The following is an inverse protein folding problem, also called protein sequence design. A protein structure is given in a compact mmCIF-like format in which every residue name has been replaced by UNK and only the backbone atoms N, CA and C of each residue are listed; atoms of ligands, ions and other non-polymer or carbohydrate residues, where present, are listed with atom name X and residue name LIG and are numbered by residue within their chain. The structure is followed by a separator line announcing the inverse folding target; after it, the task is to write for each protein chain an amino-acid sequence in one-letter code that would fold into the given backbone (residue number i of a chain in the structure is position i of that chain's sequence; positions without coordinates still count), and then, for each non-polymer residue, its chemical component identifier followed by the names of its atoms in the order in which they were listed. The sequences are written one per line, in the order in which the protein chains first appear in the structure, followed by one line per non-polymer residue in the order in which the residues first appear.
data_IF_740242012537
#
_entry.id   IF_740242012537
#
_cell.length_a   1.000
_cell.length_b   1.000
_cell.length_c   1.000
_cell.angle_alpha   90.00
_cell.angle_beta   90.00
_cell.angle_gamma   90.00
#
_symmetry.space_group_name_H-M   'P 1'
#
loop_
_entity.id
_entity.type
_entity.pdbx_description
1 polymer ?
#
# COMPACT_ATOMS: atom_id res chain seq x y z
N UNK A 1 -7.79 24.49 8.84
CA UNK A 1 -7.74 25.72 7.74
C UNK A 1 -7.73 25.13 6.49
N UNK A 2 -8.65 25.14 5.56
CA UNK A 2 -8.84 24.94 4.15
C UNK A 2 -8.49 26.18 3.83
N UNK A 3 -6.85 25.70 3.32
CA UNK A 3 -6.72 26.52 2.46
C UNK A 3 -6.69 26.06 1.13
N UNK A 4 -7.81 27.03 0.49
CA UNK A 4 -7.96 26.59 -1.03
C UNK A 4 -7.11 26.27 -1.97
N UNK A 5 -6.58 25.21 -2.21
CA UNK A 5 -5.13 24.91 -3.05
C UNK A 5 -5.38 25.60 -4.40
N UNK A 6 -4.87 26.54 -4.37
CA UNK A 6 -4.37 27.22 -6.05
C UNK A 6 -3.89 26.20 -6.21
N UNK A 7 -4.12 27.12 -7.74
CA UNK A 7 -3.50 25.71 -8.83
C UNK A 7 -2.28 26.18 -8.82
N UNK A 8 -1.47 24.99 -9.79
CA UNK A 8 -0.33 24.68 -9.22
C UNK A 8 0.26 25.62 -11.25
N UNK A 9 1.34 26.37 -10.97
CA UNK A 9 1.92 26.87 -11.82
C UNK A 9 2.01 25.99 -13.20
N UNK A 10 2.48 25.97 -14.12
CA UNK A 10 3.01 25.67 -15.38
C UNK A 10 4.41 24.63 -14.41
N UNK A 11 5.18 25.19 -14.26
CA UNK A 11 6.19 25.08 -13.43
C UNK A 11 5.93 23.86 -12.50
N UNK A 12 4.85 24.69 -11.53
CA UNK A 12 4.27 23.47 -10.76
C UNK A 12 3.96 22.10 -11.13
N UNK A 13 3.16 22.24 -11.93
CA UNK A 13 2.59 20.63 -12.84
C UNK A 13 4.30 19.90 -13.19
N UNK A 14 5.41 20.60 -13.67
CA UNK A 14 6.07 19.74 -14.69
C UNK A 14 6.77 19.28 -13.32
N UNK A 15 6.85 19.79 -12.41
CA UNK A 15 8.05 19.16 -11.10
C UNK A 15 6.97 18.19 -9.95
N UNK A 16 5.84 18.11 -10.09
CA UNK A 16 5.16 17.29 -9.62
C UNK A 16 5.00 15.84 -10.50
N UNK A 17 5.21 16.31 -11.72
CA UNK A 17 5.06 14.83 -12.52
C UNK A 17 6.79 14.43 -12.72
N UNK A 18 7.81 15.14 -12.54
CA UNK A 18 8.65 14.60 -11.82
C UNK A 18 9.01 13.70 -10.56
N UNK A 19 8.39 15.10 -10.01
CA UNK A 19 8.30 14.11 -8.22
C UNK A 19 7.89 12.44 -8.75
N UNK A 20 6.32 12.73 -9.14
CA UNK A 20 6.01 10.96 -9.61
C UNK A 20 7.00 10.26 -10.58
N UNK A 21 6.91 10.50 -11.48
CA UNK A 21 8.26 10.07 -12.00
C UNK A 21 9.73 9.47 -11.45
N UNK A 22 10.51 10.17 -10.68
CA UNK A 22 11.48 9.67 -9.44
C UNK A 22 10.91 8.80 -8.74
N UNK A 23 9.82 9.17 -7.86
CA UNK A 23 9.47 8.25 -7.02
C UNK A 23 9.06 6.94 -7.21
N UNK A 24 8.24 6.66 -8.15
CA UNK A 24 7.52 5.80 -8.45
C UNK A 24 6.91 5.42 -10.15
N UNK A 25 6.96 5.91 -11.01
CA UNK A 25 7.07 5.45 -12.71
C UNK A 25 8.13 4.98 -12.91
N UNK A 26 9.60 5.93 -13.04
CA UNK A 26 10.59 5.62 -13.83
C UNK A 26 11.76 5.15 -12.36
N UNK A 27 11.29 4.73 -10.99
CA UNK A 27 12.19 3.95 -10.20
C UNK A 27 12.73 3.27 -10.72
N UNK A 28 14.44 2.92 -10.27
CA UNK A 28 15.14 1.88 -11.03
C UNK A 28 15.31 0.78 -10.36
N UNK A 29 14.35 0.90 -8.95
CA UNK A 29 14.45 -0.04 -7.90
C UNK A 29 12.71 -0.45 -7.61
N UNK A 30 12.66 -1.87 -6.86
CA UNK A 30 10.81 -1.50 -6.43
C UNK A 30 11.28 -0.83 -5.91
N UNK A 31 9.73 -0.33 -5.24
CA UNK A 31 9.72 0.87 -4.62
C UNK A 31 8.90 0.21 -2.92
N UNK A 32 9.21 -0.17 -2.07
CA UNK A 32 7.78 -0.38 -0.87
C UNK A 32 7.54 0.94 -0.18
N UNK A 33 6.02 1.12 0.26
CA UNK A 33 5.21 2.01 1.09
C UNK A 33 4.72 1.03 1.90
N UNK A 34 5.55 1.88 3.16
CA UNK A 34 4.93 0.96 4.33
C UNK A 34 3.65 2.07 5.23
N UNK A 35 2.70 1.66 5.87
CA UNK A 35 2.25 2.27 6.75
C UNK A 35 3.04 3.04 8.43
N UNK A 36 4.20 2.42 8.70
CA UNK A 36 4.68 3.24 9.71
C UNK A 36 6.10 3.21 9.31
N UNK A 37 7.22 3.95 9.96
CA UNK A 37 8.69 4.20 9.56
C UNK A 37 9.28 3.03 10.26
N UNK A 38 8.71 2.32 11.23
CA UNK A 38 8.86 1.08 12.13
C UNK A 38 9.31 -0.05 11.36
N UNK A 39 8.37 -0.28 10.50
CA UNK A 39 8.43 -1.59 9.20
C UNK A 39 9.13 -1.32 8.03
N UNK A 40 10.04 -0.59 8.10
CA UNK A 40 11.30 -0.53 7.19
C UNK A 40 12.44 -0.37 7.87
N UNK A 41 12.66 -0.85 9.40
CA UNK A 41 13.62 -1.31 9.58
C UNK A 41 13.78 -2.71 9.99
N UNK A 42 12.14 -3.12 10.41
CA UNK A 42 12.51 -4.89 10.73
C UNK A 42 12.81 -5.53 9.41
N UNK A 43 12.18 -4.70 7.81
CA UNK A 43 12.55 -5.43 6.54
C UNK A 43 13.57 -5.31 6.71
N UNK A 44 14.54 -3.92 6.84
CA UNK A 44 15.98 -3.77 7.01
C UNK A 44 16.82 -4.78 7.50
N UNK A 45 16.36 -4.83 8.57
CA UNK A 45 17.62 -6.05 9.39
C UNK A 45 16.90 -7.43 8.93
N UNK A 46 15.65 -7.70 8.54
CA UNK A 46 15.99 -9.35 8.40
C UNK A 46 16.21 -9.25 7.24
N UNK A 47 16.51 -8.96 5.69
CA UNK A 47 16.99 -8.99 4.85
C UNK A 47 18.49 -8.81 5.21
N UNK A 48 19.02 -8.19 6.19
CA UNK A 48 20.31 -8.19 6.32
C UNK A 48 20.72 -9.49 6.67
N UNK A 49 20.14 -10.01 7.82
CA UNK A 49 19.81 -11.51 8.05
C UNK A 49 19.88 -12.52 6.79
N UNK A 50 18.76 -12.23 6.70
CA UNK A 50 18.48 -13.13 5.41
C UNK A 50 19.09 -13.08 4.44
N UNK A 51 20.06 -12.50 3.67
CA UNK A 51 20.68 -12.25 2.73
C UNK A 51 21.10 -13.08 1.40
N UNK A 52 21.33 -13.81 2.39
CA UNK A 52 21.92 -15.30 1.35
C UNK A 52 21.12 -15.64 0.86
N UNK A 53 19.69 -15.40 0.79
CA UNK A 53 18.57 -16.11 0.86
C UNK A 53 17.80 -15.18 -0.34
N UNK A 54 18.40 -13.63 -0.17
CA UNK A 54 17.50 -12.87 -1.26
C UNK A 54 18.20 -12.36 -1.60
N UNK A 55 19.37 -12.58 -2.52
CA UNK A 55 20.46 -11.77 -3.06
C UNK A 55 19.57 -10.57 -4.17
N UNK A 56 18.42 -11.36 -5.03
CA UNK A 56 17.84 -10.11 -5.47
C UNK A 56 17.51 -9.12 -5.09
N UNK A 57 17.40 -8.98 -3.71
CA UNK A 57 16.79 -7.87 -3.00
C UNK A 57 17.71 -7.01 -2.15
N UNK A 58 18.73 -7.95 -1.66
CA UNK A 58 19.62 -7.17 -1.03
C UNK A 58 21.57 -8.11 -1.22
N UNK A 59 22.60 -7.65 -0.98
CA UNK A 59 24.18 -8.04 -1.07
C UNK A 59 24.28 -7.27 -0.20
N UNK A 60 25.30 -7.90 0.33
CA UNK A 60 26.72 -7.58 1.70
C UNK A 60 27.46 -7.31 0.66
N UNK A 61 28.33 -6.10 0.84
CA UNK A 61 29.51 -5.43 0.30
C UNK A 61 30.81 -5.80 1.66
N UNK A 62 31.67 -5.97 0.94
CA UNK A 62 32.85 -6.03 1.54
C UNK A 62 32.57 -5.31 3.41
N UNK A 63 33.28 -5.81 4.58
CA UNK A 63 33.10 -5.09 5.75
C UNK A 63 31.78 -5.23 5.92
N UNK A 64 30.68 -5.79 5.35
CA UNK A 64 29.10 -5.98 5.74
C UNK A 64 28.42 -5.04 5.39
N UNK A 65 28.68 -4.43 5.02
CA UNK A 65 27.82 -3.10 4.44
C UNK A 65 26.59 -3.44 3.29
N UNK A 66 25.14 -3.23 3.94
CA UNK A 66 23.88 -3.93 3.22
C UNK A 66 23.84 -3.01 1.64
N UNK A 67 23.55 -3.52 0.43
CA UNK A 67 23.34 -2.82 -0.67
C UNK A 67 21.92 -3.48 -1.07
N UNK A 68 21.04 -2.14 -0.67
CA UNK A 68 19.72 -3.22 -0.65
C UNK A 68 19.44 -2.69 -2.49
N UNK A 69 18.41 -3.41 -3.07
CA UNK A 69 18.42 -3.55 -4.11
C UNK A 69 16.88 -2.92 -4.60
N UNK A 70 16.13 -2.38 -3.45
CA UNK A 70 15.15 -1.87 -2.89
C UNK A 70 15.01 -0.58 -2.64
N UNK A 71 13.93 0.00 -2.92
CA UNK A 71 13.81 1.61 -2.24
C UNK A 71 12.89 1.49 -1.54
N UNK A 72 12.78 2.10 -0.32
CA UNK A 72 11.98 2.27 0.62
C UNK A 72 11.57 3.72 0.85
N UNK A 73 10.28 3.67 0.07
CA UNK A 73 9.56 5.39 0.21
C UNK A 73 10.08 6.20 1.18
N UNK A 74 10.16 7.57 1.55
CA UNK A 74 10.36 8.53 2.82
C UNK A 74 8.79 9.32 2.60
N UNK A 75 8.37 9.59 3.08
CA UNK A 75 7.43 10.51 3.31
C UNK A 75 8.11 11.83 3.20
N UNK A 76 7.95 13.32 2.91
CA UNK A 76 8.99 14.35 3.00
C UNK A 76 7.38 15.72 2.68
N UNK A 77 8.40 16.87 3.31
CA UNK A 77 7.25 18.07 3.00
C UNK A 77 7.07 18.42 1.42
N UNK A 78 8.24 18.02 0.54
CA UNK A 78 8.10 17.96 -1.01
C UNK A 78 6.87 16.93 -1.54
N UNK A 79 6.85 15.86 -1.39
CA UNK A 79 6.10 14.63 -1.53
C UNK A 79 4.37 14.91 -0.58
N UNK A 80 4.00 16.02 0.01
CA UNK A 80 2.99 16.15 0.74
C UNK A 80 2.40 17.25 0.43
N UNK A 81 3.75 18.73 -0.25
CA UNK A 81 2.99 19.50 -0.96
C UNK A 81 2.62 19.30 -2.60
N UNK A 82 3.61 18.03 -3.21
CA UNK A 82 3.49 18.70 -4.35
C UNK A 82 2.74 16.87 -5.01
N UNK A 83 2.61 15.85 -4.25
CA UNK A 83 2.26 14.97 -4.39
C UNK A 83 0.96 14.40 -3.24
N UNK A 84 0.47 15.37 -2.53
CA UNK A 84 -0.66 14.93 -1.50
C UNK A 84 0.02 13.78 -0.26
N UNK A 85 0.96 13.69 -0.84
CA UNK A 85 1.66 12.29 0.22
C UNK A 85 1.65 12.66 1.81
N UNK A 86 0.43 13.03 2.48
CA UNK A 86 0.85 13.21 4.32
C UNK A 86 2.20 13.15 4.65
N UNK A 87 2.71 14.25 5.25
CA UNK A 87 4.05 13.53 6.01
C UNK A 87 3.83 12.73 7.50
N UNK A 88 2.92 13.76 7.91
CA UNK A 88 2.05 13.22 9.19
C UNK A 88 1.07 12.50 9.27
N UNK A 89 0.70 11.46 10.09
CA UNK A 89 -0.50 10.80 10.52
C UNK A 89 -1.12 10.41 9.24
N UNK A 90 -2.20 10.00 8.82
CA UNK A 90 -2.85 9.19 8.03
C UNK A 90 -2.41 8.20 7.02
N UNK A 91 -3.49 6.66 7.06
CA UNK A 91 -2.48 6.22 5.10
C UNK A 91 -2.38 7.41 3.91
N UNK A 92 -1.52 6.61 3.30
CA UNK A 92 -0.83 7.88 2.00
C UNK A 92 -1.84 6.76 1.03
N UNK A 93 -1.76 5.62 0.91
CA UNK A 93 -2.22 4.43 0.37
C UNK A 93 -2.83 5.11 -0.70
N UNK A 94 -4.13 5.31 -0.36
CA UNK A 94 -5.43 5.73 -1.24
C UNK A 94 -4.89 6.91 -2.50
N UNK A 95 -4.02 7.78 -1.98
CA UNK A 95 -3.48 8.78 -2.41
C UNK A 95 -2.42 8.28 -3.61
N UNK A 96 -1.31 7.68 -3.14
CA UNK A 96 -0.55 7.00 -3.97
C UNK A 96 -1.49 6.21 -5.15
N UNK A 97 -2.53 5.51 -4.68
CA UNK A 97 -3.35 4.84 -5.95
C UNK A 97 -4.27 5.67 -6.78
N UNK A 98 -4.58 7.17 -6.30
CA UNK A 98 -5.21 7.70 -7.49
C UNK A 98 -4.02 8.84 -7.89
N UNK A 99 -2.76 8.87 -7.55
CA UNK A 99 -1.94 9.30 -8.97
C UNK A 99 -1.81 8.36 -9.84
N UNK A 100 -1.87 7.39 -10.17
CA UNK A 100 -2.22 6.35 -10.89
C UNK A 100 -3.45 6.16 -12.07
N UNK A 101 -4.51 6.93 -11.40
CA UNK A 101 -6.08 6.39 -11.75
C UNK A 101 -6.66 7.83 -12.59
N UNK A 102 -6.11 8.61 -13.17
CA UNK A 102 -6.77 10.12 -13.29
C UNK A 102 -6.95 10.50 -12.18
N UNK A 103 -6.61 11.98 -11.80
CA UNK A 103 -6.89 12.06 -10.25
C UNK A 103 -8.15 12.77 -9.82
N UNK A 104 -9.05 12.75 -11.03
CA UNK A 104 -10.53 13.41 -10.87
C UNK A 104 -11.37 12.47 -9.29
N UNK A 105 -10.73 11.08 -8.79
CA UNK A 105 -10.83 10.48 -7.83
C UNK A 105 -11.40 11.74 -6.66
N UNK A 106 -10.06 12.20 -6.19
CA UNK A 106 -10.44 13.79 -5.19
C UNK A 106 -10.89 14.55 -5.69
N UNK A 107 -11.04 15.00 -6.71
CA UNK A 107 -11.34 16.29 -7.16
C UNK A 107 -10.56 17.74 -7.10
N UNK A 108 -8.90 17.14 -6.81
CA UNK A 108 -8.08 17.60 -6.97
C UNK A 108 -7.67 18.97 -7.31
N UNK A 109 -7.70 20.10 -7.96
CA UNK A 109 -7.38 20.75 -9.06
C UNK A 109 -5.64 20.28 -10.01
N UNK A 110 -4.82 20.05 -8.78
CA UNK A 110 -3.44 19.96 -9.07
C UNK A 110 -2.79 18.87 -9.21
N UNK A 111 -3.93 17.55 -9.11
CA UNK A 111 -3.37 16.51 -9.52
C UNK A 111 -4.57 16.64 -10.59
N UNK A 112 -4.08 16.58 -11.77
CA UNK A 112 -4.93 16.10 -13.28
C UNK A 112 -3.78 15.52 -13.99
N UNK A 113 -4.27 14.14 -14.50
CA UNK A 113 -3.42 14.16 -16.16
C UNK A 113 -1.96 13.47 -15.57
N UNK A 114 -1.36 13.20 -14.16
CA UNK A 114 -0.03 12.79 -13.62
C UNK A 114 0.78 11.76 -14.86
N UNK A 115 -0.63 10.33 -14.07
CA UNK A 115 -0.28 9.33 -14.96
C UNK A 115 -0.42 9.14 -16.28
N UNK A 116 -1.67 9.62 -16.88
CA UNK A 116 -1.78 9.63 -18.31
C UNK A 116 -0.93 10.60 -18.88
N UNK A 117 -0.02 11.78 -18.59
CA UNK A 117 1.14 12.65 -19.40
C UNK A 117 2.30 11.46 -19.40
N UNK A 118 2.40 10.34 -19.12
CA UNK A 118 3.82 9.21 -19.15
C UNK A 118 3.20 8.28 -19.99
N UNK A 119 1.86 7.94 -19.89
CA UNK A 119 1.06 6.72 -20.57
C UNK A 119 1.11 7.70 -22.52
N UNK A 120 0.66 8.84 -22.38
CA UNK A 120 0.77 9.50 -23.90
C UNK A 120 1.78 10.34 -25.10
N UNK A 121 2.94 10.09 -23.94
CA UNK A 121 4.23 10.34 -24.29
C UNK A 121 5.12 9.10 -24.54
N UNK A 122 4.33 7.55 -24.52
CA UNK A 122 4.90 6.45 -24.59
C UNK A 122 5.75 6.02 -23.84
N UNK A 123 6.51 6.87 -22.87
CA UNK A 123 7.06 6.52 -21.44
C UNK A 123 6.94 5.04 -20.96
N UNK A 124 7.92 4.27 -20.60
CA UNK A 124 7.75 2.97 -19.92
C UNK A 124 7.83 2.63 -18.28
N UNK A 125 6.65 2.47 -17.20
CA UNK A 125 7.35 2.32 -16.10
C UNK A 125 8.52 1.69 -16.12
N UNK A 126 8.70 1.21 -14.72
CA UNK A 126 10.73 0.85 -14.56
C UNK A 126 10.61 -0.57 -13.68
N UNK A 127 10.51 -0.25 -12.84
CA UNK A 127 9.85 -1.13 -11.35
C UNK A 127 8.82 -0.98 -10.30
N UNK A 128 8.43 -2.56 -9.70
CA UNK A 128 7.27 -2.46 -9.32
C UNK A 128 7.14 -1.30 -8.04
N UNK A 129 6.26 -0.61 -7.60
CA UNK A 129 5.51 0.09 -6.60
C UNK A 129 4.66 -1.18 -5.81
N UNK A 130 5.34 -0.84 -4.51
CA UNK A 130 4.61 -2.36 -3.69
C UNK A 130 4.00 -1.14 -1.92
N UNK A 131 2.99 -0.86 -2.14
CA UNK A 131 2.29 -1.01 -1.13
C UNK A 131 1.98 -2.27 -0.23
N UNK A 132 2.50 -2.00 0.89
CA UNK A 132 2.36 -3.09 2.45
C UNK A 132 1.64 -2.36 3.42
N UNK A 133 0.54 -3.39 3.40
CA UNK A 133 -0.38 -2.70 4.61
C UNK A 133 -0.17 -3.79 5.52
N UNK A 134 -0.64 -3.66 6.85
CA UNK A 134 -1.04 -4.83 7.73
C UNK A 134 -2.14 -4.94 7.35
N UNK A 135 -2.36 -6.59 7.37
CA UNK A 135 -3.06 -7.71 7.18
C UNK A 135 -4.17 -7.40 8.19
N UNK A 136 -4.90 -6.65 8.18
CA UNK A 136 -6.41 -5.67 9.24
C UNK A 136 -7.34 -5.90 8.13
N UNK A 137 -7.56 -7.13 7.12
CA UNK A 137 -8.71 -6.82 6.53
C UNK A 137 -10.51 -6.83 6.74
N UNK A 138 -10.08 -6.99 8.32
CA UNK A 138 -11.31 -7.53 9.00
C UNK A 138 -11.70 -6.72 10.11
N UNK A 139 -10.71 -5.23 9.81
CA UNK A 139 -10.49 -4.87 11.42
C UNK A 139 -11.65 -3.23 11.12
N UNK A 140 -12.32 -2.74 11.49
CA UNK A 140 -13.33 -1.72 10.87
C UNK A 140 -12.03 -0.47 11.57
N UNK A 141 -12.19 0.57 10.32
CA UNK A 141 -11.54 1.88 10.43
C UNK A 141 -9.80 1.29 10.09
N UNK A 142 -9.34 0.02 9.87
CA UNK A 142 -7.76 0.20 9.41
C UNK A 142 -7.30 0.91 8.19
N UNK A 143 -6.32 0.80 7.98
CA UNK A 143 -5.96 1.64 6.56
C UNK A 143 -6.53 0.65 5.19
N UNK A 144 -6.25 -0.53 5.44
CA UNK A 144 -6.90 -1.19 4.26
C UNK A 144 -8.35 -1.31 4.26
N UNK A 145 -9.06 -1.24 5.68
CA UNK A 145 -10.31 -1.06 4.81
C UNK A 145 -10.81 0.34 4.38
N UNK A 146 -10.01 1.06 5.05
CA UNK A 146 -10.30 2.59 4.34
C UNK A 146 -10.04 2.75 2.64
N UNK A 147 -8.67 1.55 2.27
CA UNK A 147 -8.49 1.82 0.85
C UNK A 147 -9.47 1.21 0.19
N UNK A 148 -9.88 -0.14 0.56
CA UNK A 148 -11.12 -0.88 0.11
C UNK A 148 -12.16 -0.28 -0.30
N UNK A 149 -13.07 0.42 0.96
CA UNK A 149 -13.64 1.50 0.86
C UNK A 149 -14.06 2.63 -0.06
N UNK A 150 -12.22 3.21 -0.26
CA UNK A 150 -12.46 4.52 -1.24
C UNK A 150 -11.97 3.67 -2.62
N UNK A 151 -11.63 2.12 -2.36
CA UNK A 151 -11.87 1.64 -4.17
C UNK A 151 -12.62 1.65 -4.76
N UNK A 152 -13.74 0.75 -4.27
CA UNK A 152 -15.50 0.62 -3.79
C UNK A 152 -16.15 2.02 -4.38
N UNK A 153 -15.99 2.99 -3.63
CA UNK A 153 -16.56 3.94 -4.04
C UNK A 153 -16.32 4.86 -5.52
N UNK A 154 -14.79 4.12 -5.90
CA UNK A 154 -14.63 4.57 -7.06
C UNK A 154 -14.60 3.55 -8.23
N UNK A 155 -15.38 2.41 -7.93
CA UNK A 155 -15.36 1.22 -8.62
C UNK A 155 -15.85 1.70 -10.16
N UNK A 156 -16.95 2.54 -10.41
CA UNK A 156 -17.42 2.99 -11.84
C UNK A 156 -16.70 3.75 -12.60
N UNK A 157 -15.57 4.13 -11.57
CA UNK A 157 -14.42 5.29 -12.89
C UNK A 157 -13.32 4.46 -13.03
N UNK A 158 -12.59 3.28 -12.52
CA UNK A 158 -11.88 2.43 -12.50
C UNK A 158 -12.26 1.41 -13.78
N UNK A 159 -13.42 0.75 -13.28
CA UNK A 159 -13.94 -0.33 -14.46
C UNK A 159 -14.66 0.52 -15.28
N UNK A 160 -14.81 1.69 -16.12
CA UNK A 160 -15.72 2.16 -16.50
C UNK A 160 -16.43 1.55 -17.75
N UNK A 161 -15.37 1.16 -18.65
CA UNK A 161 -15.53 -0.31 -19.86
C UNK A 161 -16.78 -1.42 -19.49
N UNK A 162 -16.44 -1.62 -18.17
CA UNK A 162 -17.11 -2.98 -17.73
C UNK A 162 -18.86 -2.45 -16.81
N UNK A 163 -18.59 -0.84 -16.27
CA UNK A 163 -19.86 -0.65 -16.02
C UNK A 163 -20.58 -0.21 -16.73
N UNK A 164 -20.31 0.96 -17.56
CA UNK A 164 -21.15 1.50 -18.74
C UNK A 164 -21.91 0.24 -19.84
N UNK A 165 -20.94 -1.11 -20.19
CA UNK A 165 -21.70 -1.86 -20.80
C UNK A 165 -23.11 -2.68 -19.85
N UNK A 166 -22.33 -3.23 -18.56
CA UNK A 166 -23.36 -3.85 -17.63
C UNK A 166 -25.28 -2.46 -17.55
N UNK A 167 -24.76 -1.42 -17.28
CA UNK A 167 -25.52 -0.32 -17.20
C UNK A 167 -26.34 -0.13 -18.61
N UNK A 168 -25.65 -0.24 -20.07
CA UNK A 168 -26.56 -0.41 -20.81
C UNK A 168 -27.64 -1.41 -20.95
N UNK A 169 -26.82 -2.60 -21.08
CA UNK A 169 -27.63 -3.72 -21.09
C UNK A 169 -28.46 -4.07 -20.08
N UNK A 170 -28.61 -3.12 -19.01
CA UNK A 170 -29.57 -3.62 -17.56
C UNK A 170 -30.73 -2.59 -18.25
N UNK A 171 -30.50 -1.39 -18.40
CA UNK A 171 -31.20 -0.13 -19.20
C UNK A 171 -31.87 -0.55 -20.02
N UNK A 172 -31.42 -1.79 -21.00
CA UNK A 172 -32.46 -2.33 -22.22
C UNK A 172 -33.26 -3.25 -21.65
N UNK A 173 -33.01 -4.49 -20.54
CA UNK A 173 -33.63 -4.73 -20.18
C UNK A 173 -34.94 -4.42 -19.44
N UNK A 174 -34.78 -3.52 -18.59
CA UNK A 174 -35.99 -3.03 -17.76
C UNK A 174 -36.93 -2.53 -18.99
N UNK A 175 -36.41 -1.54 -19.90
CA UNK A 175 -37.38 -0.93 -20.96
C UNK A 175 -37.91 -2.40 -21.83
N UNK A 176 -37.25 -3.18 -22.14
CA UNK A 176 -38.25 -4.35 -22.44
C UNK A 176 -39.20 -5.32 -21.77
N UNK A 177 -38.68 -4.90 -20.51
CA UNK A 177 -40.08 -5.40 -19.41
C UNK A 177 -40.96 -3.84 -19.29
N UNK A 178 -40.96 -3.71 -19.93
CA UNK A 178 -42.30 -2.29 -19.74
C UNK A 178 -42.36 -1.59 -18.57
N UNK A 179 -41.05 -1.28 -17.75
CA UNK A 179 -41.03 -0.50 -16.73
C UNK A 179 -40.74 0.69 -16.60
N UNK A 180 -41.55 1.80 -15.44
CA UNK A 180 -41.71 3.14 -15.77
C UNK A 180 -40.26 3.67 -15.75
N UNK A 181 -40.14 4.56 -15.87
CA UNK A 181 -39.07 5.74 -15.66
C UNK A 181 -38.39 5.45 -14.50
N UNK A 182 -38.87 5.93 -13.68
CA UNK A 182 -38.88 5.85 -12.09
C UNK A 182 -38.63 4.57 -11.46
N UNK A 183 -39.17 3.52 -12.16
CA UNK A 183 -38.91 1.99 -11.89
C UNK A 183 -37.34 2.11 -12.39
N UNK A 184 -36.83 2.18 -13.41
CA UNK A 184 -35.75 1.94 -14.07
C UNK A 184 -34.31 2.84 -12.92
N UNK A 185 -34.59 4.16 -12.61
CA UNK A 185 -33.83 4.94 -12.36
C UNK A 185 -33.58 4.68 -10.57
N UNK A 186 -34.85 3.73 -9.90
CA UNK A 186 -34.29 2.83 -8.67
C UNK A 186 -33.38 1.54 -8.91
N UNK A 187 -33.77 0.85 -9.76
CA UNK A 187 -33.25 -0.34 -9.98
C UNK A 187 -31.97 0.11 -10.51
N UNK A 188 -31.38 0.88 -11.58
CA UNK A 188 -30.20 1.16 -11.76
C UNK A 188 -29.23 2.05 -10.64
N UNK A 189 -29.91 2.52 -9.44
CA UNK A 189 -29.54 2.83 -8.29
C UNK A 189 -28.97 1.88 -7.70
N UNK A 190 -30.30 0.84 -7.48
CA UNK A 190 -29.24 -0.60 -6.32
C UNK A 190 -28.34 -1.01 -7.28
N UNK A 191 -28.00 -1.66 -8.96
CA UNK A 191 -27.07 -1.94 -9.55
C UNK A 191 -25.91 -0.80 -9.21
N UNK A 192 -25.97 -0.26 -9.36
CA UNK A 192 -24.49 0.87 -9.28
C UNK A 192 -23.96 0.31 -7.54
N UNK A 193 -25.44 0.53 -6.32
CA UNK A 193 -24.50 0.06 -5.26
C UNK A 193 -24.00 -1.40 -5.27
N UNK A 194 -24.46 -2.54 -5.74
CA UNK A 194 -24.21 -3.84 -5.86
C UNK A 194 -23.10 -3.98 -6.79
N UNK A 195 -22.72 -3.13 -7.95
CA UNK A 195 -21.49 -3.27 -8.47
C UNK A 195 -20.14 -2.71 -7.61
N UNK A 196 -20.48 -1.70 -7.21
CA UNK A 196 -19.93 -1.25 -6.07
C UNK A 196 -19.23 -1.99 -4.86
N UNK A 197 -20.29 -2.62 -4.09
CA UNK A 197 -19.95 -3.99 -3.24
C UNK A 197 -19.35 -4.84 -3.55
N UNK A 198 -19.79 -4.94 -5.35
CA UNK A 198 -19.24 -6.85 -5.49
C UNK A 198 -18.09 -6.04 -6.18
N UNK A 199 -17.10 -4.98 -6.56
CA UNK A 199 -15.65 -4.83 -6.44
C UNK A 199 -14.97 -4.74 -5.09
N UNK A 200 -15.52 -4.54 -4.19
CA UNK A 200 -15.16 -4.13 -3.20
C UNK A 200 -14.72 -6.29 -2.31
N UNK A 201 -15.72 -6.75 -2.55
CA UNK A 201 -16.01 -8.07 -2.20
C UNK A 201 -15.01 -8.67 -3.15
N UNK A 202 -14.73 -8.60 -4.10
CA UNK A 202 -13.98 -9.68 -5.10
C UNK A 202 -12.55 -8.74 -4.78
N UNK A 203 -12.08 -7.64 -4.47
CA UNK A 203 -10.90 -7.35 -4.20
C UNK A 203 -10.34 -8.22 -2.63
N UNK A 204 -11.73 -7.75 -1.49
CA UNK A 204 -10.98 -8.28 -0.38
C UNK A 204 -10.82 -10.00 -0.58
N UNK A 205 -11.44 -10.51 -1.19
CA UNK A 205 -11.10 -12.21 -1.57
C UNK A 205 -10.03 -12.79 -2.30
N UNK A 206 -9.73 -11.88 -3.44
CA UNK A 206 -8.47 -11.87 -4.30
C UNK A 206 -6.91 -11.53 -2.92
N UNK A 207 -6.92 -10.43 -2.08
CA UNK A 207 -6.47 -10.31 -1.20
C UNK A 207 -5.77 -11.11 0.05
N UNK A 208 -7.52 -12.19 0.37
CA UNK A 208 -7.09 -13.35 1.40
C UNK A 208 -6.54 -14.30 0.77
N UNK A 209 -6.84 -14.71 -0.87
CA UNK A 209 -5.79 -15.98 -1.52
C UNK A 209 -4.82 -15.48 -1.84
N UNK A 210 -4.47 -14.45 -2.05
CA UNK A 210 -2.70 -14.59 -2.93
C UNK A 210 -1.94 -13.79 -2.16
N UNK A 211 -2.41 -12.88 -0.94
CA UNK A 211 -2.14 -11.84 0.03
C UNK A 211 -1.32 -10.31 -0.98
N UNK A 212 -1.02 -10.50 -2.35
CA UNK A 212 -0.77 -9.19 -2.76
C UNK A 212 -1.25 -9.57 -4.50
N UNK A 213 -1.82 -8.28 -4.69
CA UNK A 213 -2.65 -8.17 -5.66
C UNK A 213 -2.12 -7.07 -6.94
N UNK A 214 -2.25 -7.38 -7.85
CA UNK A 214 -1.71 -6.70 -9.08
C UNK A 214 -3.25 -5.16 -9.25
N UNK A 215 -2.56 -3.99 -8.88
CA UNK A 215 -3.92 -2.72 -9.43
C UNK A 215 -3.88 -2.04 -10.58
N UNK A 216 -2.61 -1.40 -11.14
CA UNK A 216 -2.39 -1.17 -12.25
C UNK A 216 -0.74 -0.63 -12.36
N UNK A 217 -0.59 -1.48 -14.00
CA UNK A 217 0.59 -1.09 -14.24
C UNK A 217 1.77 -1.47 -13.26
N UNK A 218 2.76 -0.91 -12.81
CA UNK A 218 3.54 -1.12 -11.65
C UNK A 218 3.20 -1.10 -9.98
N UNK A 219 1.85 -0.85 -10.29
CA UNK A 219 1.28 -0.39 -8.78
C UNK A 219 0.67 -1.76 -8.17
N UNK A 220 1.25 -2.05 -7.46
CA UNK A 220 0.69 -3.79 -6.61
C UNK A 220 0.62 -2.73 -5.23
N UNK A 221 -0.29 -3.42 -4.74
CA UNK A 221 -0.76 -3.87 -2.63
C UNK A 221 -0.50 -5.55 -2.42
N UNK A 222 0.20 -5.54 -1.17
CA UNK A 222 0.65 -6.24 -0.67
C UNK A 222 0.44 -6.07 0.61
N UNK A 223 -0.38 -7.27 1.67
CA UNK A 223 -0.45 -7.32 3.08
C UNK A 223 0.67 -8.40 3.64
N UNK A 224 1.24 -8.25 5.04
CA UNK A 224 1.85 -8.61 5.82
C UNK A 224 0.93 -9.87 5.88
N UNK A 225 2.54 -10.71 5.50
CA UNK A 225 1.96 -12.11 5.80
C UNK A 225 1.14 -12.82 7.16
N UNK A 226 0.04 -13.53 7.24
CA UNK A 226 -0.03 -14.27 8.35
C UNK A 226 0.74 -15.95 8.70
N UNK A 227 1.08 -16.00 9.91
CA UNK A 227 2.30 -17.13 10.04
C UNK A 227 1.11 -17.94 10.34
N UNK A 228 0.14 -18.35 10.82
CA UNK A 228 -1.35 -19.30 10.97
C UNK A 228 -1.98 -19.21 10.02
N UNK A 229 -2.47 -20.27 9.59
CA UNK A 229 -3.83 -19.82 8.93
C UNK A 229 -5.30 -19.28 9.59
N UNK A 230 -5.46 -19.91 11.00
CA UNK A 230 -6.31 -19.15 12.13
C UNK A 230 -6.41 -17.98 12.40
N UNK A 231 -4.94 -16.83 12.35
CA UNK A 231 -4.99 -15.61 12.44
C UNK A 231 -6.36 -14.46 11.26
N UNK A 232 -6.49 -13.99 11.99
CA UNK A 232 -7.39 -12.65 11.25
C UNK A 232 -6.54 -11.54 11.18
N UNK A 233 -5.49 -11.27 11.47
CA UNK A 233 -4.60 -10.18 11.55
C UNK A 233 -3.25 -10.25 11.78
N UNK A 234 -2.49 -9.59 11.14
CA UNK A 234 -0.71 -9.33 11.27
C UNK A 234 -0.64 -8.55 11.02
N UNK A 235 0.45 -7.52 12.05
CA UNK A 235 1.46 -6.33 11.41
C UNK A 235 2.59 -7.19 11.31
N UNK A 236 3.75 -6.18 11.18
CA UNK A 236 4.71 -6.33 10.68
C UNK A 236 5.73 -7.27 11.95
N UNK A 237 5.42 -6.42 13.05
CA UNK A 237 5.79 -6.73 14.65
C UNK A 237 5.46 -8.72 14.74
N UNK A 238 4.09 -9.05 13.95
CA UNK A 238 3.74 -10.13 14.51
C UNK A 238 4.77 -11.33 13.40
N UNK A 239 5.49 -10.61 13.00
CA UNK A 239 6.91 -11.62 12.33
C UNK A 239 7.55 -12.40 13.12
N UNK A 240 7.57 -11.38 14.08
CA UNK A 240 8.98 -11.48 15.06
C UNK A 240 8.49 -12.82 16.08
N UNK A 241 9.31 -13.78 16.11
CA UNK A 241 9.08 -15.02 16.96
C UNK A 241 9.14 -14.56 18.76
N UNK A 242 8.14 -15.15 19.21
CA UNK A 242 8.26 -14.65 20.89
C UNK A 242 9.30 -14.51 21.85
N UNK A 243 10.26 -15.52 21.48
CA UNK A 243 11.56 -15.57 21.97
C UNK A 243 12.21 -14.66 21.89
N UNK A 244 12.00 -14.20 20.34
CA UNK A 244 13.05 -12.86 20.06
C UNK A 244 12.79 -11.70 20.91
N UNK A 245 11.30 -11.55 21.07
CA UNK A 245 10.75 -10.19 21.87
C UNK A 245 11.28 -10.45 23.30
N UNK A 246 11.24 -11.48 23.51
CA UNK A 246 11.09 -12.09 25.49
C UNK A 246 12.62 -11.97 25.49
N UNK A 247 13.97 -12.16 24.92
CA UNK A 247 15.31 -11.65 24.77
C UNK A 247 15.35 -10.12 25.26
N UNK A 248 14.33 -9.42 24.33
CA UNK A 248 14.52 -7.75 24.28
C UNK A 248 13.64 -7.23 25.30
N UNK A 249 13.21 -8.07 26.09
CA UNK A 249 12.38 -8.06 26.95
C UNK A 249 13.40 -7.49 28.93
N UNK A 250 13.34 -9.06 28.01
CA UNK A 250 15.28 -9.59 29.60
C UNK A 250 15.90 -8.32 29.14
N UNK A 251 16.28 -7.96 28.27
CA UNK A 251 17.54 -6.59 28.31
C UNK A 251 17.22 -5.50 28.49
N UNK A 252 15.91 -4.93 28.41
CA UNK A 252 15.31 -3.82 28.97
C UNK A 252 14.64 -3.63 30.03
N UNK A 253 14.37 -5.01 30.85
CA UNK A 253 13.95 -4.91 32.16
C UNK A 253 12.52 -4.68 32.05
N UNK A 254 11.23 -4.83 30.60
CA UNK A 254 10.17 -4.29 30.14
C UNK A 254 9.76 -4.76 29.29
N UNK A 255 8.37 -4.64 29.12
CA UNK A 255 7.69 -5.24 27.88
C UNK A 255 7.25 -4.10 27.17
N UNK A 256 7.26 -5.07 25.78
CA UNK A 256 6.57 -4.58 24.40
C UNK A 256 5.46 -4.21 24.90
N UNK A 257 4.86 -2.90 24.45
CA UNK A 257 3.43 -2.44 24.23
C UNK A 257 3.42 -1.59 22.73
N UNK A 258 2.62 -2.16 22.14
CA UNK A 258 2.52 -1.33 21.04
C UNK A 258 1.39 -0.06 20.81
N UNK A 259 0.27 -0.43 22.25
CA UNK A 259 -0.09 0.60 22.34
C UNK A 259 -0.10 1.95 23.05
N UNK A 260 -0.11 3.32 22.43
CA UNK A 260 0.00 4.43 23.06
C UNK A 260 -1.10 4.68 24.17
N UNK A 261 -2.19 3.96 24.09
CA UNK A 261 -3.35 4.21 25.24
C UNK A 261 -3.01 3.76 26.82
N UNK A 262 -2.35 2.56 26.90
CA UNK A 262 -2.00 1.47 27.75
C UNK A 262 -0.53 1.56 28.48
N UNK A 263 0.34 2.77 27.60
CA UNK A 263 1.42 2.56 27.12
C UNK A 263 1.98 3.01 29.05
N UNK A 264 3.04 2.35 29.50
CA UNK A 264 3.68 3.23 31.16
C UNK A 264 4.91 3.30 30.64
N UNK A 265 5.47 4.15 30.63
CA UNK A 265 7.02 4.33 30.16
C UNK A 265 8.22 3.72 31.19
N UNK A 266 7.74 3.76 32.25
CA UNK A 266 8.67 3.03 33.26
C UNK A 266 8.60 1.12 32.86
N UNK A 267 7.44 0.90 32.76
CA UNK A 267 6.80 -1.06 32.46
C UNK A 267 7.40 -1.15 30.85
N UNK A 268 7.17 -0.69 30.32
CA UNK A 268 6.73 -0.86 28.49
C UNK A 268 8.23 0.08 27.61
N UNK A 269 8.11 -0.49 26.77
CA UNK A 269 8.71 0.21 25.05
C UNK A 269 7.95 0.45 24.63
N UNK A 270 8.43 0.99 23.16
CA UNK A 270 7.51 1.41 22.21
C UNK A 270 8.20 1.09 21.04
N UNK A 271 7.10 0.44 19.91
CA UNK A 271 7.43 0.30 18.46
C UNK A 271 9.15 0.95 18.13
N UNK A 272 8.89 2.35 18.25
CA UNK A 272 10.23 2.79 17.71
C UNK A 272 11.68 2.26 18.48
N UNK A 273 11.69 2.22 19.64
CA UNK A 273 12.67 1.32 20.61
C UNK A 273 12.62 0.00 20.22
N UNK A 274 11.54 -0.48 20.32
CA UNK A 274 11.81 -2.52 19.53
C UNK A 274 12.47 -2.06 17.91
N UNK A 275 12.27 -1.15 17.13
CA UNK A 275 12.88 -1.58 15.67
C UNK A 275 14.08 -0.97 16.10
N UNK A 276 14.36 0.09 16.54
CA UNK A 276 15.65 0.09 16.68
C UNK A 276 16.82 -0.88 17.07
N UNK A 277 15.92 -1.78 18.54
CA UNK A 277 16.92 -2.54 19.00
C UNK A 277 17.08 -3.81 18.35
N UNK A 278 15.78 -4.23 17.10
CA UNK A 278 15.83 -5.24 16.33
C UNK A 278 17.00 -4.54 15.24
N UNK A 279 17.35 -3.44 14.33
CA UNK A 279 18.27 -3.09 13.72
C UNK A 279 19.38 -3.14 14.40
N UNK A 280 19.74 -3.01 15.80
CA UNK A 280 20.80 -3.27 16.35
C UNK A 280 21.57 -4.80 16.37
N UNK A 281 20.36 -5.43 16.69
CA UNK A 281 21.06 -6.57 17.18
C UNK A 281 20.64 -7.64 16.66
N UNK A 282 20.19 -7.17 14.80
CA UNK A 282 19.69 -8.20 13.91
C UNK A 282 20.00 -9.37 13.86
N UNK A 283 21.61 -9.59 13.86
CA UNK A 283 21.92 -10.89 13.99
C UNK A 283 22.13 -11.89 14.85
N UNK A 284 21.00 -11.85 15.69
CA UNK A 284 20.47 -12.44 17.03
C UNK A 284 18.81 -12.70 16.89
N UNK A 285 18.37 -12.01 16.24
CA UNK A 285 17.18 -12.29 15.44
C UNK A 285 17.01 -13.35 14.58
N UNK A 286 15.47 -14.50 14.57
CA UNK A 286 15.51 -15.68 13.75
C UNK A 286 15.15 -14.94 12.38
N UNK A 287 14.33 -13.88 12.57
CA UNK A 287 13.40 -13.44 11.10
C UNK A 287 13.31 -14.79 10.36
N UNK A 288 12.56 -15.91 11.01
CA UNK A 288 11.94 -16.81 10.27
C UNK A 288 10.78 -16.41 9.18
N UNK A 289 9.13 -15.66 10.12
CA UNK A 289 8.57 -15.92 9.39
C UNK A 289 8.55 -14.91 8.32
N UNK A 290 9.89 -13.96 8.52
CA UNK A 290 9.88 -12.85 7.22
C UNK A 290 10.02 -13.51 6.22
N UNK A 291 10.29 -14.69 5.71
CA UNK A 291 10.42 -15.33 4.48
C UNK A 291 9.61 -14.91 3.73
N UNK A 292 8.67 -15.09 4.15
CA UNK A 292 7.15 -15.29 2.99
C UNK A 292 6.62 -14.28 2.96
N UNK A 293 6.93 -12.90 3.58
CA UNK A 293 6.94 -11.58 3.07
C UNK A 293 7.58 -11.33 1.86
N UNK A 294 9.25 -11.74 1.80
CA UNK A 294 10.27 -11.41 0.48
C UNK A 294 10.08 -12.21 -0.32
N UNK A 295 9.40 -13.47 -0.53
CA UNK A 295 8.85 -14.21 -1.36
C UNK A 295 7.86 -13.89 -2.22
N UNK A 296 6.59 -13.01 -1.58
CA UNK A 296 5.98 -12.39 -2.25
C UNK A 296 6.46 -10.83 -2.85
N UNK A 297 7.37 -10.35 -2.90
CA UNK A 297 8.39 -9.30 -3.19
C UNK A 297 8.96 -9.24 -4.66
N UNK A 298 9.85 -10.97 -4.06
CA UNK A 298 10.11 -11.15 -5.36
C UNK A 298 9.35 -12.10 -6.49
N UNK A 299 7.98 -12.16 -5.96
CA UNK A 299 6.90 -12.67 -7.05
C UNK A 299 6.44 -11.67 -7.49
N UNK A 300 6.17 -10.48 -7.14
CA UNK A 300 6.11 -8.99 -7.87
C UNK A 300 6.47 -8.40 -8.68
N UNK A 301 8.16 -8.77 -8.28
CA UNK A 301 9.25 -8.57 -9.01
C UNK A 301 9.27 -8.78 -10.25
N UNK A 302 9.42 -10.59 -10.03
CA UNK A 302 8.91 -11.27 -11.65
C UNK A 302 7.94 -11.18 -12.43
N UNK A 303 6.72 -10.81 -11.47
CA UNK A 303 5.34 -10.60 -12.32
C UNK A 303 5.40 -9.01 -13.01
N UNK A 304 6.32 -8.02 -12.56
CA UNK A 304 6.47 -7.01 -13.19
C UNK A 304 7.02 -6.94 -14.26
N UNK A 305 8.16 -7.72 -14.48
CA UNK A 305 9.21 -8.31 -15.90
C UNK A 305 8.35 -8.30 -16.95
N UNK A 306 7.51 -9.66 -16.50
CA UNK A 306 6.93 -10.04 -17.28
C UNK A 306 5.90 -9.41 -17.86
#
# INVERSE_FOLDING_TARGET
MNLEQTEFSAKGKTFQRFLFYKNFYGAEKPVLITEGKTDIRYIRAALKKLHNKYPSLITLEEGGTAKYKLTFFKKSDITEQYLDLNKHGGSIFEKVWNLYHDNQIFRKKNFNNIYDYFQRIGSRYKSPVIMIFDNELDVEGSPIQQFINKFGSNAKIIFDTEYEENIHLKRQELKQAGKTRQQIDSEIKKFQKDFTEDKKTQLKTKLRKNECIHLKDNLYLMLIPLIKPEQSKSDIEALLLPEDIEKINQKFGKQFNPSEREFIEKDNYSKDKLSKQIMYSYQNISFENFKKLFENIEKIINHNIT
#
